data_IF_128777925937
#
_entry.id   IF_128777925937
#
_cell.length_a   1.000
_cell.length_b   1.000
_cell.length_c   1.000
_cell.angle_alpha   90.00
_cell.angle_beta   90.00
_cell.angle_gamma   90.00
#
_symmetry.space_group_name_H-M   'P 1'
#
loop_
_entity.id
_entity.type
_entity.pdbx_description
1 polymer ?
#
# COMPACT_ATOMS: atom_id res chain seq x y z
N UNK A 1 -51.09 28.71 -11.41
CA UNK A 1 -50.15 27.55 -11.94
C UNK A 1 -49.22 28.14 -12.85
N UNK A 2 -48.05 28.68 -12.56
CA UNK A 2 -47.20 29.77 -13.17
C UNK A 2 -45.47 29.14 -13.04
N UNK A 3 -45.03 28.71 -14.42
CA UNK A 3 -43.51 28.17 -14.18
C UNK A 3 -42.82 30.19 -13.88
N UNK A 4 -41.70 29.49 -13.07
CA UNK A 4 -40.89 30.52 -13.31
C UNK A 4 -39.34 30.30 -13.53
N UNK A 5 -38.87 30.51 -14.56
CA UNK A 5 -37.50 30.60 -15.11
C UNK A 5 -37.08 31.39 -14.08
N UNK A 6 -35.39 30.64 -13.02
CA UNK A 6 -34.32 31.63 -13.05
C UNK A 6 -33.11 30.88 -14.51
N UNK A 7 -32.96 32.18 -15.05
CA UNK A 7 -31.95 31.75 -15.98
C UNK A 7 -30.39 32.74 -15.36
N UNK A 8 -29.64 32.52 -14.96
CA UNK A 8 -28.12 33.18 -15.24
C UNK A 8 -27.56 32.71 -15.86
N UNK A 9 -26.68 33.35 -16.88
CA UNK A 9 -25.31 32.81 -17.43
C UNK A 9 -24.66 32.81 -16.69
N UNK A 10 -23.44 32.32 -16.87
CA UNK A 10 -21.71 32.60 -16.17
C UNK A 10 -21.21 31.58 -16.99
N UNK A 11 -20.98 32.15 -18.33
CA UNK A 11 -19.66 31.23 -19.06
C UNK A 11 -18.30 31.58 -18.98
N UNK A 12 -17.86 31.05 -17.75
CA UNK A 12 -16.37 30.60 -17.32
C UNK A 12 -15.69 29.20 -17.16
N UNK A 13 -14.96 28.23 -18.18
CA UNK A 13 -14.24 27.72 -18.07
C UNK A 13 -13.84 27.03 -16.89
N UNK A 14 -14.51 25.29 -17.03
CA UNK A 14 -13.97 24.52 -15.98
C UNK A 14 -14.25 22.92 -16.58
N UNK A 15 -14.21 22.88 -17.87
CA UNK A 15 -14.37 21.62 -18.64
C UNK A 15 -13.42 21.42 -19.08
N UNK A 16 -12.66 20.28 -17.28
CA UNK A 16 -11.56 19.49 -17.26
C UNK A 16 -10.83 19.33 -16.19
N UNK A 17 -12.01 19.03 -14.79
CA UNK A 17 -11.61 18.90 -13.51
C UNK A 17 -12.04 17.81 -12.72
N UNK A 18 -13.30 17.45 -13.02
CA UNK A 18 -14.22 16.67 -12.35
C UNK A 18 -13.71 14.86 -13.05
N UNK A 19 -13.17 14.70 -13.51
CA UNK A 19 -13.02 13.02 -13.84
C UNK A 19 -12.09 12.46 -12.69
N UNK A 20 -10.98 13.11 -12.15
CA UNK A 20 -10.02 12.22 -11.50
C UNK A 20 -11.05 12.23 -9.92
N UNK A 21 -12.11 13.24 -9.75
CA UNK A 21 -12.98 13.29 -8.67
C UNK A 21 -13.90 12.22 -8.19
N UNK A 22 -14.87 12.34 -9.74
CA UNK A 22 -15.73 10.94 -10.00
C UNK A 22 -15.32 9.85 -9.61
N UNK A 23 -13.84 9.69 -10.42
CA UNK A 23 -13.03 8.31 -10.41
C UNK A 23 -12.93 7.69 -8.71
N UNK A 24 -12.37 8.62 -8.38
CA UNK A 24 -12.06 8.61 -6.77
C UNK A 24 -13.39 8.20 -5.76
N UNK A 25 -14.05 8.75 -5.94
CA UNK A 25 -15.22 8.40 -5.34
C UNK A 25 -16.00 7.32 -5.68
N UNK A 26 -15.95 7.05 -7.41
CA UNK A 26 -16.50 5.73 -7.72
C UNK A 26 -15.76 4.36 -7.05
N UNK A 27 -14.45 4.48 -6.62
CA UNK A 27 -13.56 3.25 -6.44
C UNK A 27 -13.49 3.57 -4.74
N UNK A 28 -14.00 4.58 -3.77
CA UNK A 28 -14.49 4.44 -2.71
C UNK A 28 -15.92 3.47 -2.56
N UNK A 29 -16.63 4.18 -3.51
CA UNK A 29 -17.95 3.14 -3.36
C UNK A 29 -17.45 1.72 -3.80
N UNK A 30 -17.21 1.23 -4.53
CA UNK A 30 -17.06 -0.43 -4.73
C UNK A 30 -15.89 -1.01 -3.99
N UNK A 31 -15.26 -0.20 -3.29
CA UNK A 31 -14.33 -0.84 -1.82
C UNK A 31 -15.17 -0.61 -0.68
N UNK A 32 -16.66 -0.09 -0.82
CA UNK A 32 -17.42 -0.03 0.45
C UNK A 32 -18.11 -1.75 0.40
N UNK A 33 -18.22 -2.76 -0.69
CA UNK A 33 -19.30 -3.60 -0.76
C UNK A 33 -18.76 -5.11 -0.57
N UNK A 34 -17.37 -4.91 -0.31
CA UNK A 34 -16.87 -6.19 -0.19
C UNK A 34 -15.61 -6.09 0.29
N UNK A 35 -15.81 -7.86 1.21
CA UNK A 35 -15.04 -8.27 2.15
C UNK A 35 -13.55 -8.52 1.80
N UNK A 36 -13.16 -8.45 0.90
CA UNK A 36 -11.75 -8.76 0.10
C UNK A 36 -10.83 -6.87 0.17
N UNK A 37 -11.62 -6.42 1.31
CA UNK A 37 -10.57 -4.88 1.50
C UNK A 37 -9.48 -4.89 1.23
N UNK A 38 -8.64 -5.73 1.98
CA UNK A 38 -6.97 -5.73 1.87
C UNK A 38 -5.64 -6.14 1.16
N UNK A 39 -6.55 -6.26 -0.38
CA UNK A 39 -5.89 -7.41 -1.06
C UNK A 39 -5.65 -6.39 -2.75
N UNK A 40 -6.06 -4.98 -2.43
CA UNK A 40 -6.27 -4.35 -3.85
C UNK A 40 -5.41 -3.09 -3.51
N UNK A 41 -4.13 -3.26 -4.40
CA UNK A 41 -3.24 -2.23 -4.21
C UNK A 41 -3.21 -1.36 -6.24
N UNK A 42 -3.36 -0.03 -6.19
CA UNK A 42 -3.29 0.70 -7.26
C UNK A 42 -2.66 1.78 -7.48
N UNK A 43 -1.89 2.07 -8.43
CA UNK A 43 -1.01 2.90 -8.84
C UNK A 43 -1.07 3.62 -10.14
N UNK A 44 -1.41 4.67 -9.82
CA UNK A 44 -1.91 5.65 -11.69
C UNK A 44 -0.45 5.89 -12.32
N UNK A 45 -0.55 5.39 -13.39
CA UNK A 45 0.38 5.74 -14.37
C UNK A 45 0.82 7.23 -14.97
N UNK A 46 1.66 8.22 -14.42
CA UNK A 46 1.93 9.18 -14.83
C UNK A 46 2.65 9.52 -15.97
N UNK A 47 2.38 10.17 -16.59
CA UNK A 47 3.30 10.73 -18.16
C UNK A 47 4.21 9.38 -18.84
N UNK A 48 3.55 8.49 -18.78
CA UNK A 48 3.67 7.39 -19.79
C UNK A 48 5.22 6.64 -18.82
N UNK A 49 5.45 6.97 -18.01
CA UNK A 49 6.13 6.84 -16.94
C UNK A 49 6.10 5.25 -16.15
N UNK A 50 5.85 4.34 -16.95
CA UNK A 50 5.27 2.97 -16.42
C UNK A 50 6.22 1.78 -15.28
N UNK A 51 7.91 2.27 -15.58
CA UNK A 51 8.52 1.41 -14.75
C UNK A 51 8.37 2.27 -13.32
N UNK A 52 8.13 3.58 -13.17
CA UNK A 52 8.77 4.13 -12.09
C UNK A 52 7.26 3.76 -11.27
N UNK A 53 5.78 3.63 -11.82
CA UNK A 53 4.75 3.19 -11.01
C UNK A 53 4.63 1.73 -11.02
N UNK A 54 5.23 0.54 -11.78
CA UNK A 54 6.07 -0.34 -11.11
C UNK A 54 6.28 -0.79 -10.46
N UNK A 55 7.32 0.03 -10.32
CA UNK A 55 8.32 0.10 -8.87
C UNK A 55 7.34 0.69 -7.85
N UNK A 56 6.94 1.60 -7.60
CA UNK A 56 5.71 2.22 -6.80
C UNK A 56 4.97 1.12 -6.87
N UNK A 57 3.92 0.34 -7.42
CA UNK A 57 3.29 -0.96 -7.16
C UNK A 57 3.99 -1.70 -6.28
N UNK A 58 5.23 -2.57 -6.47
CA UNK A 58 5.94 -3.33 -6.01
C UNK A 58 5.98 -2.76 -4.83
N UNK A 59 6.77 -1.65 -4.70
CA UNK A 59 6.92 -1.96 -3.37
C UNK A 59 5.24 -1.31 -2.31
N UNK A 60 4.01 -0.98 -2.95
CA UNK A 60 3.27 -0.55 -1.60
C UNK A 60 2.77 -2.35 -1.84
N UNK A 61 2.80 -3.26 -2.60
CA UNK A 61 2.81 -4.40 -2.45
C UNK A 61 3.76 -5.33 -1.40
N UNK A 62 4.76 -4.77 -1.56
CA UNK A 62 5.24 -5.73 -0.65
C UNK A 62 5.18 -5.08 0.99
N UNK A 63 4.81 -3.52 1.26
CA UNK A 63 4.33 -3.23 2.33
C UNK A 63 3.24 -3.17 2.63
N UNK A 64 2.36 -3.89 2.51
CA UNK A 64 1.09 -4.66 2.49
C UNK A 64 1.68 -5.93 2.61
N UNK A 65 2.25 -6.80 2.37
CA UNK A 65 2.81 -8.10 2.81
C UNK A 65 1.83 -9.30 2.14
N UNK A 66 1.35 -8.74 1.16
CA UNK A 66 0.88 -9.47 -0.37
C UNK A 66 1.69 -10.55 -0.65
N UNK A 67 2.93 -10.77 -1.07
CA UNK A 67 3.35 -11.43 -1.45
C UNK A 67 3.93 -13.27 -0.61
N UNK A 68 3.91 -12.23 0.59
CA UNK A 68 3.78 -13.00 1.76
C UNK A 68 2.83 -13.78 2.45
N UNK A 69 1.66 -13.24 2.60
CA UNK A 69 0.44 -14.01 2.87
C UNK A 69 -0.12 -14.88 1.18
N UNK A 70 0.11 -14.33 0.56
CA UNK A 70 -0.12 -15.43 -0.90
C UNK A 70 0.64 -16.94 -0.87
N UNK A 71 1.94 -17.05 -0.24
CA UNK A 71 2.99 -17.67 -0.05
C UNK A 71 2.06 -18.57 1.18
N UNK A 72 1.92 -18.05 2.13
CA UNK A 72 1.44 -18.53 3.18
C UNK A 72 0.12 -19.57 2.86
N UNK A 73 -0.77 -18.73 2.13
CA UNK A 73 -2.16 -19.57 1.50
C UNK A 73 -1.98 -20.61 0.48
N UNK A 74 -1.06 -21.19 -0.27
CA UNK A 74 -0.65 -21.62 -1.38
C UNK A 74 -0.60 -23.15 -0.75
N UNK A 75 0.01 -23.51 0.32
CA UNK A 75 0.18 -24.72 0.79
C UNK A 75 -0.13 -24.79 2.47
N UNK A 76 -1.14 -25.91 2.88
CA UNK A 76 -1.56 -26.09 4.32
C UNK A 76 -0.69 -26.14 5.01
N UNK A 77 0.18 -25.42 5.99
CA UNK A 77 1.04 -25.46 7.14
C UNK A 77 0.39 -26.17 8.83
N UNK A 78 0.69 -26.96 9.40
CA UNK A 78 0.07 -27.96 10.30
C UNK A 78 0.10 -26.81 11.97
N UNK A 79 -0.57 -26.91 13.05
CA UNK A 79 -0.33 -25.82 13.93
C UNK A 79 1.32 -26.14 14.57
N UNK A 80 1.10 -27.12 14.49
CA UNK A 80 3.02 -27.02 14.91
C UNK A 80 3.96 -26.37 14.72
N UNK A 81 4.22 -26.86 13.42
CA UNK A 81 4.82 -26.13 12.38
C UNK A 81 4.82 -24.40 12.25
N UNK A 82 3.50 -23.93 12.15
CA UNK A 82 3.14 -22.46 12.72
C UNK A 82 3.75 -21.37 13.85
N UNK A 83 3.46 -22.68 15.03
CA UNK A 83 4.25 -22.05 16.36
C UNK A 83 5.88 -22.29 16.09
N UNK A 84 6.19 -23.24 15.52
CA UNK A 84 7.34 -23.20 15.66
C UNK A 84 8.43 -21.85 14.26
N UNK A 85 7.34 -21.72 13.68
CA UNK A 85 8.00 -20.81 12.71
C UNK A 85 7.78 -19.24 13.16
N UNK A 86 6.70 -19.18 13.97
CA UNK A 86 7.04 -17.73 14.84
C UNK A 86 7.95 -17.75 15.49
N UNK A 87 7.71 -18.92 16.77
CA UNK A 87 9.58 -18.86 17.49
C UNK A 87 10.30 -18.45 16.99
N UNK A 88 10.70 -18.90 15.65
CA UNK A 88 12.03 -19.07 14.87
C UNK A 88 11.81 -17.63 14.29
N UNK A 89 11.06 -16.73 14.38
CA UNK A 89 10.77 -15.37 13.47
C UNK A 89 11.30 -14.31 14.66
N UNK A 90 10.53 -14.88 15.64
CA UNK A 90 10.82 -14.10 17.19
C UNK A 90 12.24 -14.14 17.62
N UNK A 91 12.78 -15.30 17.75
CA UNK A 91 14.05 -15.62 17.65
C UNK A 91 15.49 -14.82 16.99
N UNK A 92 15.03 -14.74 15.77
CA UNK A 92 15.77 -14.36 14.40
C UNK A 92 15.57 -12.72 14.39
N UNK A 93 14.53 -12.01 14.85
CA UNK A 93 14.45 -10.63 15.28
C UNK A 93 14.93 -10.44 16.26
N UNK A 94 14.99 -11.07 17.46
CA UNK A 94 15.92 -10.55 18.65
C UNK A 94 17.41 -10.39 18.31
N UNK A 95 17.58 -11.61 18.06
CA UNK A 95 19.42 -11.70 17.66
C UNK A 95 19.83 -11.05 16.86
N UNK A 96 18.91 -10.24 16.12
CA UNK A 96 19.13 -9.55 14.55
C UNK A 96 19.49 -8.09 15.34
N UNK A 97 18.53 -7.87 16.40
CA UNK A 97 18.59 -6.43 16.79
C UNK A 97 19.64 -6.11 17.85
N UNK A 98 20.59 -7.14 18.39
CA UNK A 98 21.44 -7.34 19.04
C UNK A 98 22.48 -6.70 18.30
N UNK A 99 22.95 -8.05 16.98
CA UNK A 99 23.57 -7.37 16.06
C UNK A 99 23.92 -6.32 15.31
N UNK A 100 22.47 -5.66 15.19
CA UNK A 100 22.09 -4.26 15.04
C UNK A 100 23.17 -3.40 16.08
N UNK A 101 22.68 -3.26 17.27
CA UNK A 101 23.14 -2.56 18.46
C UNK A 101 25.05 -3.00 18.08
N UNK A 102 25.21 -4.05 18.05
CA UNK A 102 26.94 -4.38 18.04
C UNK A 102 27.21 -3.83 17.23
N UNK A 103 26.84 -3.72 15.62
CA UNK A 103 27.02 -3.15 14.84
C UNK A 103 27.56 -1.59 14.81
N UNK A 104 26.50 -0.69 15.17
CA UNK A 104 26.09 0.39 15.96
C UNK A 104 27.15 0.77 16.40
N UNK A 105 27.38 0.17 18.05
CA UNK A 105 28.99 -0.14 18.72
C UNK A 105 30.15 0.57 17.97
N UNK A 106 30.58 -0.83 17.08
CA UNK A 106 31.87 -0.74 16.30
C UNK A 106 31.94 0.20 15.72
N UNK A 107 30.91 0.66 14.65
CA UNK A 107 31.07 1.38 13.75
C UNK A 107 31.22 3.06 14.56
N UNK A 108 30.70 3.46 15.64
CA UNK A 108 31.00 4.36 16.66
C UNK A 108 32.61 4.51 17.18
N UNK A 109 32.90 3.37 17.10
CA UNK A 109 34.00 3.24 17.70
C UNK A 109 35.43 3.47 16.69
N UNK A 110 35.29 2.80 15.51
CA UNK A 110 35.85 3.42 14.22
C UNK A 110 36.10 4.77 13.84
N UNK A 111 35.18 5.64 13.88
CA UNK A 111 35.35 7.20 13.54
C UNK A 111 36.22 8.01 14.61
N UNK A 112 36.34 7.32 15.91
CA UNK A 112 37.10 8.02 16.76
C UNK A 112 38.60 7.74 16.86
N UNK A 113 39.35 7.48 15.57
CA UNK A 113 40.87 7.31 15.35
C UNK A 113 41.29 8.93 14.58
#
# INVERSE_FOLDING_TARGET
MSGVLLRACGLGLTGAASTSAISKLQNAFVTAGSSYRNMAVYVEVKENRVQQALSELNRLRNDAGLPDELRKRRYYINGSDARFLRDKNAYKHAVGAVVVERIKWVMRRKGTK
#
